data_IF_793936468110
#
_entry.id   IF_793936468110
#
_cell.length_a   1.000
_cell.length_b   1.000
_cell.length_c   1.000
_cell.angle_alpha   90.00
_cell.angle_beta   90.00
_cell.angle_gamma   90.00
#
_symmetry.space_group_name_H-M   'P 1'
#
loop_
_entity.id
_entity.type
_entity.pdbx_description
1 polymer ?
#
# COMPACT_ATOMS: atom_id res chain seq x y z
N UNK A 1 1.72 -9.77 8.63
CA UNK A 1 1.80 -8.19 8.01
C UNK A 1 2.97 -8.09 7.36
N UNK A 2 2.37 -7.25 5.86
CA UNK A 2 3.47 -7.41 4.74
C UNK A 2 4.51 -6.66 5.27
N UNK A 3 5.94 -6.82 4.61
CA UNK A 3 6.66 -6.38 4.77
C UNK A 3 7.09 -5.91 3.10
N UNK A 4 7.55 -6.69 2.16
CA UNK A 4 7.72 -6.47 1.16
C UNK A 4 7.02 -5.08 0.29
N UNK A 5 7.66 -5.05 0.03
CA UNK A 5 7.15 -3.36 -0.72
C UNK A 5 7.86 -3.11 -2.43
N UNK A 6 6.91 -3.63 -3.69
CA UNK A 6 6.99 -3.86 -4.57
C UNK A 6 7.53 -2.37 -5.62
N UNK A 7 8.58 -2.33 -5.84
CA UNK A 7 8.41 -1.30 -7.30
C UNK A 7 9.30 -1.84 -8.23
N UNK A 8 8.57 -1.06 -9.85
CA UNK A 8 8.96 -1.11 -10.58
C UNK A 8 9.61 -0.08 -11.32
N UNK A 9 10.81 -0.04 -12.02
CA UNK A 9 11.62 1.15 -12.50
C UNK A 9 11.73 0.96 -14.05
N UNK A 10 10.92 1.73 -14.87
CA UNK A 10 11.05 1.28 -16.40
C UNK A 10 12.25 2.51 -17.04
N UNK A 11 13.25 2.50 -17.37
CA UNK A 11 13.88 3.63 -17.94
C UNK A 11 15.27 3.36 -18.85
N UNK A 12 15.73 3.57 -19.88
CA UNK A 12 16.15 3.01 -21.02
C UNK A 12 17.65 3.54 -20.74
N UNK A 13 18.05 4.00 -20.15
CA UNK A 13 19.20 4.79 -19.64
C UNK A 13 19.87 4.14 -18.16
N UNK A 14 19.54 3.29 -18.02
CA UNK A 14 19.60 2.06 -17.35
C UNK A 14 21.16 1.67 -17.44
N UNK A 15 21.32 1.25 -19.26
CA UNK A 15 22.11 0.85 -20.44
C UNK A 15 23.01 1.47 -19.94
N UNK A 16 22.73 3.09 -20.22
CA UNK A 16 23.49 3.99 -21.12
C UNK A 16 24.79 4.24 -19.77
N UNK A 17 26.03 4.01 -19.97
CA UNK A 17 27.16 4.28 -18.96
C UNK A 17 27.21 5.94 -18.44
N UNK A 18 26.72 6.95 -19.38
CA UNK A 18 26.58 8.36 -19.22
C UNK A 18 25.48 8.36 -17.41
N UNK A 19 24.22 8.07 -18.21
CA UNK A 19 22.99 8.34 -17.64
C UNK A 19 22.59 7.42 -16.31
N UNK A 20 23.15 5.89 -16.17
CA UNK A 20 23.13 4.98 -15.47
C UNK A 20 23.21 5.73 -13.60
N UNK A 21 24.51 6.27 -13.98
CA UNK A 21 24.64 6.49 -12.45
C UNK A 21 23.83 7.53 -11.65
N UNK A 22 23.06 8.09 -12.10
CA UNK A 22 22.10 8.99 -11.23
C UNK A 22 21.09 8.10 -11.16
N UNK A 23 20.42 7.24 -12.35
CA UNK A 23 19.45 6.00 -12.24
C UNK A 23 19.78 5.25 -10.89
N UNK A 24 20.75 4.63 -10.78
CA UNK A 24 21.04 4.02 -9.72
C UNK A 24 21.25 4.65 -8.35
N UNK A 25 21.72 6.04 -8.48
CA UNK A 25 21.73 6.48 -7.63
C UNK A 25 20.09 7.14 -6.23
N UNK A 26 19.59 7.26 -7.57
CA UNK A 26 17.72 7.14 -7.71
C UNK A 26 17.31 5.88 -6.97
N UNK A 27 17.60 4.78 -7.48
CA UNK A 27 17.94 3.09 -7.22
C UNK A 27 17.84 2.97 -5.69
N UNK A 28 19.39 3.58 -5.32
CA UNK A 28 20.23 3.51 -3.81
C UNK A 28 19.08 3.86 -3.30
N UNK A 29 19.01 4.91 -3.49
CA UNK A 29 17.61 5.95 -2.18
C UNK A 29 16.44 5.32 -2.01
N UNK A 30 15.66 4.58 -3.56
CA UNK A 30 14.38 4.25 -2.82
C UNK A 30 14.93 2.83 -1.93
N UNK A 31 15.53 2.26 -1.92
CA UNK A 31 15.92 0.66 -1.60
C UNK A 31 16.41 1.42 -0.14
N UNK A 32 17.23 2.40 0.15
CA UNK A 32 17.32 3.13 1.57
C UNK A 32 16.00 3.38 2.33
N UNK A 33 15.51 4.54 1.70
CA UNK A 33 14.28 4.54 1.95
C UNK A 33 13.27 3.79 2.80
N UNK A 34 13.22 2.48 1.64
CA UNK A 34 12.29 1.75 2.11
C UNK A 34 12.35 0.95 3.48
N UNK A 35 13.74 0.73 3.64
CA UNK A 35 14.37 0.05 4.20
C UNK A 35 14.63 0.78 5.74
N UNK A 36 14.93 2.02 5.53
CA UNK A 36 14.67 2.72 6.87
C UNK A 36 13.49 2.97 7.56
N UNK A 37 12.47 2.63 6.74
CA UNK A 37 11.14 2.25 7.58
C UNK A 37 10.81 0.63 7.82
N UNK A 38 11.86 -0.03 7.48
CA UNK A 38 11.29 -1.48 8.49
C UNK A 38 10.62 -2.74 6.93
N UNK A 39 10.60 -1.84 5.95
CA UNK A 39 10.26 -2.76 5.19
C UNK A 39 11.05 -3.30 4.14
N UNK A 40 11.00 -4.65 2.92
CA UNK A 40 11.17 -5.03 2.13
C UNK A 40 11.78 -4.29 1.14
N UNK A 41 12.70 -3.44 0.48
CA UNK A 41 12.33 -3.21 -0.97
C UNK A 41 12.65 -4.18 -2.06
N UNK A 42 11.69 -4.80 -3.05
CA UNK A 42 11.55 -5.41 -4.43
C UNK A 42 11.53 -4.74 -5.24
N UNK A 43 13.03 -4.13 -5.65
CA UNK A 43 12.87 -3.05 -6.89
C UNK A 43 13.35 -4.03 -8.02
N UNK A 44 12.38 -4.28 -9.54
CA UNK A 44 12.57 -4.42 -10.67
C UNK A 44 12.99 -3.42 -11.56
N UNK A 45 14.53 -3.56 -11.67
CA UNK A 45 14.71 -2.88 -12.84
C UNK A 45 14.37 -3.13 -14.21
N UNK A 46 13.63 -2.90 -15.28
CA UNK A 46 13.43 -2.82 -16.57
C UNK A 46 14.13 -1.33 -17.38
N UNK A 47 14.13 -2.04 -18.81
CA UNK A 47 14.67 -1.11 -19.73
C UNK A 47 14.15 -0.38 -20.51
N UNK A 48 12.39 -1.37 -20.33
CA UNK A 48 11.26 -1.22 -21.58
C UNK A 48 9.99 -1.30 -20.59
N UNK A 49 8.86 -1.43 -21.47
CA UNK A 49 7.66 -1.61 -20.60
C UNK A 49 7.38 -2.99 -21.38
N UNK A 50 7.95 -3.70 -22.16
CA UNK A 50 7.56 -5.34 -22.17
C UNK A 50 8.66 -6.13 -20.90
N UNK A 51 9.63 -5.86 -20.41
CA UNK A 51 10.52 -5.92 -19.58
C UNK A 51 9.42 -5.74 -18.05
N UNK A 52 9.17 -4.51 -17.71
CA UNK A 52 7.96 -4.24 -16.89
C UNK A 52 6.27 -5.14 -16.98
N UNK A 53 6.09 -5.14 -17.81
CA UNK A 53 4.69 -6.11 -18.07
C UNK A 53 5.13 -7.45 -17.68
N UNK A 54 6.25 -8.20 -17.85
CA UNK A 54 6.34 -9.61 -17.86
C UNK A 54 6.75 -9.60 -15.90
N UNK A 55 6.91 -8.93 -15.33
CA UNK A 55 7.84 -8.78 -13.88
C UNK A 55 6.55 -7.96 -13.31
N UNK A 56 5.72 -7.72 -13.67
CA UNK A 56 4.44 -6.97 -13.22
C UNK A 56 3.81 -7.86 -12.30
N UNK A 57 4.04 -8.57 -11.04
CA UNK A 57 2.87 -9.12 -10.28
C UNK A 57 2.08 -8.58 -9.62
N UNK A 58 0.76 -9.67 -9.38
CA UNK A 58 -0.27 -8.73 -8.76
C UNK A 58 -0.75 -8.01 -7.55
N UNK A 59 0.80 -7.45 -7.39
CA UNK A 59 0.57 -6.44 -6.10
C UNK A 59 2.45 -5.30 -6.74
N UNK A 60 2.08 -4.41 -7.52
CA UNK A 60 3.07 -3.16 -7.45
C UNK A 60 2.52 -2.48 -6.72
N UNK A 61 3.42 -2.31 -5.95
CA UNK A 61 3.35 -0.66 -5.05
C UNK A 61 3.46 0.48 -5.63
N UNK A 62 4.41 0.97 -6.07
CA UNK A 62 4.96 2.03 -7.32
C UNK A 62 5.86 1.34 -8.45
N UNK A 63 4.85 2.25 -9.13
CA UNK A 63 5.59 2.09 -10.42
C UNK A 63 6.36 3.73 -10.90
N UNK A 64 7.60 3.57 -11.52
CA UNK A 64 8.43 4.60 -11.73
C UNK A 64 8.84 4.67 -13.01
N UNK A 65 8.90 5.42 -13.82
CA UNK A 65 9.06 5.62 -15.33
C UNK A 65 9.72 6.57 -16.12
N UNK A 66 10.71 6.70 -16.56
CA UNK A 66 10.86 7.67 -17.60
C UNK A 66 10.30 8.03 -18.73
N UNK A 67 9.54 9.57 -18.91
CA UNK A 67 9.18 8.98 -20.18
C UNK A 67 9.21 8.95 -21.76
N UNK A 68 10.57 8.99 -21.68
CA UNK A 68 11.37 8.99 -23.03
C UNK A 68 12.25 7.89 -23.31
N UNK A 69 11.32 6.71 -22.94
CA UNK A 69 11.56 4.92 -23.21
C UNK A 69 11.55 4.72 -25.11
N UNK A 70 12.80 3.96 -25.26
CA UNK A 70 13.01 3.82 -26.26
C UNK A 70 13.80 4.75 -27.74
N UNK A 71 14.43 5.73 -27.16
CA UNK A 71 15.32 6.72 -27.86
C UNK A 71 16.26 6.16 -28.24
N UNK A 72 17.00 4.65 -28.21
CA UNK A 72 18.40 3.82 -28.02
C UNK A 72 18.41 3.67 -29.84
N UNK A 73 19.22 4.71 -30.62
CA UNK A 73 19.56 4.90 -32.17
C UNK A 73 19.78 3.27 -32.32
N UNK A 74 19.79 2.29 -31.73
CA UNK A 74 20.27 0.98 -32.42
C UNK A 74 18.83 0.49 -32.20
N UNK A 75 17.64 0.92 -31.99
CA UNK A 75 16.08 -0.07 -32.48
C UNK A 75 15.39 0.86 -33.16
N UNK A 76 16.29 1.14 -34.20
CA UNK A 76 15.95 1.82 -35.87
C UNK A 76 15.25 0.67 -36.22
N UNK A 77 14.19 -0.08 -35.97
CA UNK A 77 13.40 -0.29 -37.20
C UNK A 77 11.73 -1.04 -36.71
N UNK A 78 11.37 -0.49 -37.71
CA UNK A 78 9.60 -0.88 -37.49
C UNK A 78 8.86 -0.81 -36.49
N UNK A 79 8.69 0.03 -35.22
CA UNK A 79 7.53 0.66 -35.38
C UNK A 79 7.14 2.20 -34.55
N UNK A 80 6.16 2.97 -34.85
CA UNK A 80 6.23 4.06 -34.63
C UNK A 80 6.86 4.89 -33.40
N UNK A 81 7.22 5.57 -33.28
CA UNK A 81 8.14 6.70 -32.04
C UNK A 81 6.68 7.03 -31.16
N UNK A 82 5.58 6.94 -31.10
CA UNK A 82 4.37 6.92 -30.56
C UNK A 82 3.98 6.19 -29.59
N UNK A 83 4.35 5.34 -29.39
CA UNK A 83 3.33 3.83 -28.59
C UNK A 83 4.60 3.58 -27.06
N UNK A 84 5.39 4.05 -27.44
CA UNK A 84 6.46 3.43 -26.09
C UNK A 84 6.88 4.33 -25.05
N UNK A 85 6.20 5.49 -24.93
CA UNK A 85 6.48 6.49 -23.98
C UNK A 85 6.03 5.65 -22.85
N UNK A 86 6.68 6.61 -21.18
CA UNK A 86 5.92 5.85 -20.32
C UNK A 86 4.91 6.44 -19.84
N UNK A 87 3.90 8.01 -20.87
CA UNK A 87 2.65 8.10 -20.34
C UNK A 87 1.81 7.27 -21.36
N UNK A 88 2.02 6.61 -21.89
CA UNK A 88 1.43 5.51 -22.35
C UNK A 88 1.39 3.86 -21.57
N UNK A 89 2.38 3.90 -21.39
CA UNK A 89 2.39 3.43 -19.76
C UNK A 89 1.49 3.28 -19.10
N UNK A 90 1.87 4.20 -18.54
CA UNK A 90 0.61 4.79 -17.54
C UNK A 90 -0.84 4.61 -17.74
N UNK A 91 -1.30 5.19 -18.88
CA UNK A 91 -2.48 4.68 -19.33
C UNK A 91 -3.11 3.28 -19.63
N UNK A 92 -2.22 2.50 -19.91
CA UNK A 92 -2.19 1.40 -19.89
C UNK A 92 -2.34 0.77 -18.52
N UNK A 93 -1.48 0.78 -17.49
CA UNK A 93 -1.52 0.45 -16.17
C UNK A 93 -3.23 0.58 -15.55
N UNK A 94 -3.48 2.43 -15.87
CA UNK A 94 -4.09 3.05 -15.31
C UNK A 94 -5.67 1.88 -15.81
N UNK A 95 -6.20 1.60 -16.30
CA UNK A 95 -6.98 0.68 -17.33
C UNK A 95 -7.29 -0.38 -16.71
N UNK A 96 -6.01 -1.25 -16.03
CA UNK A 96 -5.68 -2.47 -15.37
C UNK A 96 -5.87 -2.79 -14.10
N UNK A 97 -5.00 -2.02 -13.69
CA UNK A 97 -4.36 -1.49 -11.93
C UNK A 97 -3.85 -0.17 -11.87
N UNK A 98 -4.63 -0.25 -10.40
CA UNK A 98 -4.74 1.27 -9.58
C UNK A 98 -2.79 0.87 -8.67
N UNK A 99 -2.47 1.29 -9.02
CA UNK A 99 -1.10 1.51 -8.09
C UNK A 99 -0.75 2.90 -8.62
N UNK A 100 0.22 3.34 -7.26
CA UNK A 100 0.97 4.84 -7.53
C UNK A 100 2.17 4.82 -8.48
N UNK A 101 1.98 5.21 -9.21
CA UNK A 101 2.63 5.96 -10.51
C UNK A 101 3.68 7.28 -10.34
N UNK A 102 4.67 6.97 -10.90
CA UNK A 102 5.82 8.04 -10.99
C UNK A 102 5.95 8.76 -12.27
N UNK A 103 5.72 9.61 -13.32
CA UNK A 103 6.38 9.84 -14.55
C UNK A 103 7.25 10.60 -14.61
N UNK A 104 8.28 10.37 -14.62
CA UNK A 104 9.52 11.72 -14.44
C UNK A 104 10.04 11.84 -16.22
N UNK A 105 10.54 13.06 -16.76
CA UNK A 105 11.32 13.26 -18.15
C UNK A 105 12.02 14.27 -17.93
N UNK A 106 12.85 14.54 -18.95
CA UNK A 106 14.24 15.65 -18.90
C UNK A 106 13.12 16.23 -20.44
N UNK A 107 12.32 16.39 -20.89
CA UNK A 107 11.71 17.26 -22.12
C UNK A 107 10.43 18.07 -21.46
N UNK A 108 10.41 18.69 -22.59
CA UNK A 108 9.22 19.60 -22.25
C UNK A 108 8.03 18.64 -22.02
N UNK A 109 7.16 19.82 -21.45
CA UNK A 109 5.99 18.59 -20.58
C UNK A 109 4.82 18.92 -21.91
N UNK A 110 4.51 19.71 -22.93
CA UNK A 110 3.60 19.99 -24.08
C UNK A 110 3.13 18.95 -24.56
N UNK A 111 3.74 17.54 -25.11
CA UNK A 111 3.12 16.11 -25.84
C UNK A 111 2.65 15.77 -24.87
N UNK A 112 3.09 15.69 -22.93
CA UNK A 112 2.56 14.51 -22.38
C UNK A 112 1.08 15.40 -22.31
N UNK A 113 0.99 16.63 -21.94
CA UNK A 113 -0.15 17.20 -21.72
C UNK A 113 -1.22 17.20 -22.96
N UNK A 114 -0.93 17.31 -24.09
CA UNK A 114 -1.32 16.81 -25.03
C UNK A 114 -2.31 15.26 -25.20
N UNK A 115 -1.16 14.67 -24.49
CA UNK A 115 -2.16 13.16 -24.66
C UNK A 115 -3.04 13.27 -23.69
N UNK A 116 -2.84 13.44 -22.50
CA UNK A 116 -3.58 13.14 -21.16
C UNK A 116 -4.97 14.39 -21.58
N UNK A 117 -4.52 15.61 -22.16
CA UNK A 117 -5.90 15.93 -22.33
C UNK A 117 -6.95 15.30 -23.69
N UNK A 118 -6.13 14.01 -24.50
CA UNK A 118 -7.18 13.74 -25.18
C UNK A 118 -7.78 12.41 -25.04
N UNK A 119 -6.76 12.03 -23.65
CA UNK A 119 -7.28 10.62 -23.18
C UNK A 119 -8.70 11.16 -22.42
N UNK A 120 -8.37 12.23 -21.30
CA UNK A 120 -9.16 12.63 -20.85
C UNK A 120 -10.92 12.70 -21.62
N UNK A 121 -10.59 13.74 -22.61
CA UNK A 121 -12.02 14.07 -23.34
C UNK A 121 -12.87 12.83 -24.20
N UNK A 122 -12.00 11.83 -24.25
CA UNK A 122 -12.10 10.81 -24.78
C UNK A 122 -13.15 9.71 -24.05
N UNK A 123 -12.44 9.32 -22.60
CA UNK A 123 -12.45 8.39 -21.46
C UNK A 123 -13.57 9.26 -20.27
N UNK A 124 -13.65 10.63 -20.60
CA UNK A 124 -14.26 11.30 -19.81
C UNK A 124 -13.95 10.85 -18.24
N UNK A 125 -12.77 10.14 -17.89
CA UNK A 125 -12.74 9.65 -16.90
C UNK A 125 -11.79 10.68 -15.41
N UNK A 126 -13.14 11.04 -14.41
CA UNK A 126 -12.08 12.40 -13.43
C UNK A 126 -11.50 11.84 -12.63
N UNK A 127 -10.89 10.10 -12.51
CA UNK A 127 -10.38 9.43 -11.67
C UNK A 127 -8.56 9.67 -12.40
N UNK A 128 -8.79 9.91 -13.92
CA UNK A 128 -7.21 10.08 -14.50
C UNK A 128 -5.92 10.33 -13.89
N UNK A 129 -6.29 11.15 -13.18
CA UNK A 129 -4.82 12.07 -12.44
C UNK A 129 -4.68 11.24 -10.83
N UNK A 130 -5.86 10.26 -10.36
CA UNK A 130 -5.92 9.33 -9.17
C UNK A 130 -4.19 9.17 -9.20
N UNK A 131 -3.20 8.80 -8.21
CA UNK A 131 -2.57 8.09 -7.87
C UNK A 131 -1.95 8.19 -9.38
N UNK A 132 -1.46 9.42 -9.71
CA UNK A 132 -0.07 10.08 -10.25
C UNK A 132 0.58 10.63 -10.01
N UNK A 133 1.78 11.11 -10.11
CA UNK A 133 2.91 12.06 -9.76
C UNK A 133 3.38 12.21 -11.12
N UNK A 134 3.98 13.47 -11.57
CA UNK A 134 4.37 14.19 -12.63
C UNK A 134 5.81 14.72 -11.96
N UNK A 135 6.98 14.22 -12.26
CA UNK A 135 8.26 14.42 -11.69
C UNK A 135 9.33 14.84 -13.07
N UNK A 136 9.40 16.73 -12.99
CA UNK A 136 10.24 17.42 -13.71
C UNK A 136 11.71 17.18 -13.52
N UNK A 137 13.05 16.54 -14.42
CA UNK A 137 14.50 16.77 -14.34
C UNK A 137 14.47 17.91 -14.94
N UNK A 138 14.50 19.07 -14.60
CA UNK A 138 14.96 20.66 -15.30
C UNK A 138 16.85 20.10 -14.79
N UNK A 139 17.35 20.96 -15.63
CA UNK A 139 18.81 21.08 -15.20
C UNK A 139 19.22 22.37 -14.36
N UNK A 140 19.01 22.21 -13.63
CA UNK A 140 18.75 23.29 -12.21
C UNK A 140 19.36 23.44 -10.89
N UNK A 141 19.90 21.80 -10.50
CA UNK A 141 20.37 21.91 -9.29
C UNK A 141 19.20 21.34 -7.82
N UNK A 142 18.06 21.06 -8.85
CA UNK A 142 16.92 20.53 -7.68
C UNK A 142 16.88 19.19 -7.64
N UNK A 143 17.12 18.53 -6.84
CA UNK A 143 17.44 17.07 -6.75
C UNK A 143 15.71 16.26 -7.32
N UNK A 144 15.82 15.70 -8.31
CA UNK A 144 14.37 15.17 -9.12
C UNK A 144 14.51 13.97 -8.15
N UNK A 145 14.73 13.29 -7.35
CA UNK A 145 14.79 12.35 -6.28
C UNK A 145 13.68 12.77 -5.43
N UNK A 146 13.52 13.60 -4.90
CA UNK A 146 13.19 14.46 -3.54
C UNK A 146 11.54 14.09 -3.95
N UNK A 147 10.55 14.31 -4.80
CA UNK A 147 9.83 14.67 -4.93
C UNK A 147 9.22 12.53 -5.80
N UNK A 148 9.79 11.94 -5.78
CA UNK A 148 9.89 10.61 -5.94
C UNK A 148 9.76 9.85 -4.75
N UNK A 149 10.82 10.05 -3.78
CA UNK A 149 10.81 9.88 -2.53
C UNK A 149 9.91 10.34 -1.44
N UNK A 150 9.44 11.62 -1.60
CA UNK A 150 8.13 12.10 -1.05
C UNK A 150 6.33 11.03 -1.42
N UNK A 151 6.39 10.73 -2.44
CA UNK A 151 4.93 9.46 -3.28
C UNK A 151 5.73 8.42 -2.17
N UNK A 152 7.30 7.86 -2.18
CA UNK A 152 7.02 6.44 -1.32
C UNK A 152 6.85 6.93 0.08
N UNK A 153 7.18 7.73 1.09
CA UNK A 153 7.14 8.48 2.38
C UNK A 153 5.68 8.03 2.55
N UNK A 154 4.69 8.62 1.40
CA UNK A 154 3.33 8.68 1.73
C UNK A 154 2.76 7.09 1.38
N UNK A 155 3.03 6.44 0.23
CA UNK A 155 2.96 5.23 0.71
C UNK A 155 2.90 4.06 1.97
N UNK A 156 4.50 4.24 2.09
CA UNK A 156 4.70 3.92 2.90
C UNK A 156 3.96 3.97 4.49
N UNK A 157 3.74 5.30 4.89
CA UNK A 157 3.02 5.91 5.94
C UNK A 157 1.90 5.27 6.05
N UNK A 158 0.68 4.97 4.82
CA UNK A 158 -0.36 4.21 4.68
C UNK A 158 -0.31 2.86 5.36
N UNK A 159 0.88 2.41 4.39
CA UNK A 159 1.15 0.77 4.93
C UNK A 159 1.41 0.33 6.47
N UNK A 160 2.27 1.48 6.90
CA UNK A 160 2.87 1.73 8.32
C UNK A 160 1.29 1.36 9.33
N UNK A 161 0.32 2.33 8.53
CA UNK A 161 -1.12 2.81 9.58
C UNK A 161 -1.68 1.29 9.56
N UNK A 162 -1.70 0.58 8.44
CA UNK A 162 -2.05 -0.73 8.66
C UNK A 162 -1.83 -2.37 9.43
N UNK A 163 -0.34 -1.70 9.44
CA UNK A 163 0.53 -2.74 10.07
C UNK A 163 0.59 -2.28 11.84
N UNK A 164 -0.04 -1.15 11.67
CA UNK A 164 -0.48 -0.64 13.12
C UNK A 164 -0.97 -0.98 14.08
N UNK A 165 -2.36 -0.67 13.03
CA UNK A 165 -3.69 -1.19 13.80
C UNK A 165 -3.70 -2.92 13.91
N UNK A 166 -2.94 -3.36 13.11
CA UNK A 166 -2.78 -5.19 13.57
C UNK A 166 -1.97 -5.23 14.62
N UNK A 167 -0.76 -4.51 14.81
CA UNK A 167 0.03 -4.62 16.32
C UNK A 167 -0.97 -4.27 17.50
N UNK A 168 -1.80 -3.06 17.32
CA UNK A 168 -2.50 -2.58 18.29
C UNK A 168 -3.44 -3.41 18.54
N UNK A 169 -3.98 -4.24 17.67
CA UNK A 169 -5.75 -5.76 18.30
C UNK A 169 -4.54 -6.69 18.90
N UNK A 170 -3.31 -7.18 18.41
CA UNK A 170 -2.21 -8.73 19.10
C UNK A 170 -2.06 -7.37 20.27
N UNK A 171 -1.39 -6.47 20.76
CA UNK A 171 -1.39 -6.29 22.00
C UNK A 171 -2.54 -6.14 22.99
N UNK A 172 -3.73 -5.28 22.74
CA UNK A 172 -4.91 -4.69 23.32
C UNK A 172 -5.24 -6.27 23.70
N UNK A 173 -5.94 -6.92 22.76
CA UNK A 173 -6.48 -8.60 23.07
C UNK A 173 -5.79 -8.83 23.73
N UNK A 174 -4.65 -9.02 23.62
CA UNK A 174 -3.80 -10.05 24.65
C UNK A 174 -3.69 -9.17 25.84
N UNK A 175 -3.51 -8.18 26.06
CA UNK A 175 -3.88 -7.26 28.19
C UNK A 175 -4.69 -8.07 28.22
N UNK A 176 -5.85 -7.69 26.96
CA UNK A 176 -7.20 -8.02 27.87
C UNK A 176 -7.88 -9.74 28.75
N UNK A 177 -7.18 -10.28 27.28
CA UNK A 177 -7.26 -12.06 27.60
C UNK A 177 -6.19 -12.24 28.60
N UNK A 178 -5.25 -11.24 29.21
CA UNK A 178 -4.65 -12.06 30.63
C UNK A 178 -4.94 -11.46 31.40
N UNK A 179 -5.64 -10.13 31.57
CA UNK A 179 -6.45 -9.26 32.40
C UNK A 179 -7.84 -10.49 32.92
N UNK A 180 -8.48 -11.35 32.06
CA UNK A 180 -9.62 -11.92 32.29
C UNK A 180 -9.27 -13.36 32.70
N UNK A 181 -8.04 -13.71 32.55
CA UNK A 181 -7.27 -15.21 33.19
C UNK A 181 -6.95 -15.26 34.18
N UNK A 182 -6.09 -13.66 34.61
CA UNK A 182 -5.91 -13.24 36.26
C UNK A 182 -6.97 -13.34 37.05
N UNK A 183 -8.13 -12.06 36.90
CA UNK A 183 -8.99 -11.72 37.15
C UNK A 183 -10.07 -13.16 37.79
N UNK A 184 -10.01 -14.08 37.02
CA UNK A 184 -11.24 -15.31 36.94
C UNK A 184 -9.94 -16.71 37.26
N UNK A 185 -8.78 -16.56 37.45
CA UNK A 185 -8.24 -17.73 37.69
C UNK A 185 -7.88 -19.08 37.00
N UNK A 186 -8.08 -18.69 35.48
CA UNK A 186 -7.63 -19.51 34.39
C UNK A 186 -6.51 -19.70 34.19
N UNK A 187 -6.31 -20.58 32.67
CA UNK A 187 -5.17 -21.53 32.87
C UNK A 187 -4.51 -20.64 31.84
N UNK A 188 -3.42 -20.26 31.97
CA UNK A 188 -2.59 -19.41 30.64
C UNK A 188 -2.89 -20.39 29.08
N UNK A 189 -2.89 -21.42 29.10
CA UNK A 189 -2.95 -22.28 27.83
C UNK A 189 -4.15 -21.88 27.02
N UNK A 190 -5.08 -21.12 28.09
CA UNK A 190 -6.28 -21.11 27.24
C UNK A 190 -6.67 -20.42 26.29
N UNK A 191 -7.32 -20.70 25.24
CA UNK A 191 -7.35 -19.84 24.19
C UNK A 191 -8.43 -18.09 24.83
N UNK A 192 -8.19 -17.49 24.05
CA UNK A 192 -8.95 -16.04 24.21
C UNK A 192 -10.60 -16.50 23.75
N UNK A 193 -10.77 -17.46 23.13
CA UNK A 193 -12.27 -18.16 22.80
C UNK A 193 -12.79 -18.52 24.15
N UNK A 194 -11.60 -19.50 24.73
CA UNK A 194 -12.70 -20.16 26.26
C UNK A 194 -12.21 -19.16 27.31
N UNK A 195 -11.53 -17.98 27.42
CA UNK A 195 -11.43 -17.01 28.24
C UNK A 195 -12.82 -16.41 28.56
N UNK A 196 -12.88 -15.69 27.35
CA UNK A 196 -14.16 -15.16 27.50
C UNK A 196 -15.76 -16.43 27.71
N UNK A 197 -16.07 -17.46 27.05
CA UNK A 197 -16.49 -18.17 27.36
C UNK A 197 -16.81 -18.95 29.18
N UNK A 198 -15.67 -18.60 29.47
CA UNK A 198 -15.30 -18.92 31.31
C UNK A 198 -15.99 -17.92 31.98
N UNK A 199 -16.06 -16.51 31.28
CA UNK A 199 -16.74 -15.76 32.08
C UNK A 199 -18.18 -15.57 33.08
N UNK A 200 -18.57 -15.49 34.06
CA UNK A 200 -19.36 -15.23 35.17
C UNK A 200 -20.43 -14.23 34.48
N UNK A 201 -21.47 -15.03 33.96
CA UNK A 201 -22.31 -13.97 33.21
C UNK A 201 -22.98 -13.11 34.12
N UNK A 202 -22.72 -12.74 35.28
CA UNK A 202 -23.37 -12.23 36.17
C UNK A 202 -22.26 -10.52 36.28
N UNK A 203 -20.77 -11.24 35.65
CA UNK A 203 -19.97 -9.47 35.84
C UNK A 203 -19.64 -9.04 34.93
N UNK A 204 -20.15 -9.43 33.62
CA UNK A 204 -20.53 -8.49 32.26
C UNK A 204 -22.06 -8.97 31.67
N UNK A 205 -22.58 -7.46 31.29
CA UNK A 205 -23.53 -7.79 30.21
C UNK A 205 -23.33 -8.47 29.26
N UNK A 206 -24.69 -9.31 28.28
CA UNK A 206 -24.36 -10.10 27.17
C UNK A 206 -23.76 -9.20 25.82
N UNK A 207 -23.87 -7.81 26.46
CA UNK A 207 -23.16 -6.69 24.69
C UNK A 207 -21.83 -7.01 25.60
N UNK A 208 -21.13 -6.89 26.03
CA UNK A 208 -19.73 -6.78 26.91
C UNK A 208 -19.25 -8.02 26.09
N UNK A 209 -19.81 -9.39 26.37
CA UNK A 209 -19.49 -10.44 25.75
C UNK A 209 -19.26 -10.52 24.42
N UNK A 210 -20.45 -9.85 23.94
CA UNK A 210 -20.59 -10.05 22.43
C UNK A 210 -19.63 -8.94 22.10
N UNK A 211 -18.81 -7.85 22.77
CA UNK A 211 -17.65 -6.68 21.66
C UNK A 211 -16.48 -7.56 21.95
N UNK A 212 -16.31 -8.14 23.17
CA UNK A 212 -15.30 -9.05 23.57
C UNK A 212 -14.80 -10.16 22.42
N UNK A 213 -16.35 -10.78 21.91
CA UNK A 213 -15.83 -11.99 20.37
C UNK A 213 -15.78 -10.88 19.08
N UNK A 214 -16.34 -10.01 19.17
CA UNK A 214 -15.90 -8.88 17.78
C UNK A 214 -14.39 -8.70 17.73
N UNK A 215 -13.88 -8.07 18.58
CA UNK A 215 -12.89 -7.67 18.60
C UNK A 215 -11.86 -8.55 18.78
N UNK A 216 -11.93 -9.96 19.07
CA UNK A 216 -11.47 -11.07 18.77
C UNK A 216 -11.44 -11.95 17.53
N UNK A 217 -13.04 -11.44 16.55
CA UNK A 217 -12.94 -11.49 15.39
C UNK A 217 -12.35 -10.61 14.50
N UNK A 218 -12.31 -9.37 14.69
CA UNK A 218 -11.55 -8.69 14.29
C UNK A 218 -9.83 -8.90 13.62
N UNK A 219 -9.28 -9.24 15.14
CA UNK A 219 -8.00 -9.46 15.46
C UNK A 219 -7.78 -10.59 14.76
N UNK A 220 -8.49 -11.71 14.45
CA UNK A 220 -8.09 -12.42 13.92
C UNK A 220 -8.13 -12.26 12.40
N UNK A 221 -9.48 -11.88 11.68
CA UNK A 221 -9.26 -11.28 10.89
C UNK A 221 -7.82 -10.40 9.97
N UNK A 222 -7.16 -9.77 11.00
CA UNK A 222 -6.40 -9.04 10.71
C UNK A 222 -4.94 -9.16 10.44
N UNK A 223 -4.52 -10.73 11.33
CA UNK A 223 -3.54 -11.54 11.54
C UNK A 223 -3.65 -12.10 10.40
N UNK A 224 -4.80 -13.09 9.73
CA UNK A 224 -4.57 -14.40 8.84
C UNK A 224 -5.04 -13.99 7.33
N UNK A 225 -5.07 -12.39 7.27
CA UNK A 225 -6.00 -11.98 5.78
C UNK A 225 -5.06 -10.90 5.55
N UNK A 226 -4.81 -11.01 4.23
CA UNK A 226 -3.65 -10.12 3.21
C UNK A 226 -4.47 -9.20 2.75
N UNK A 227 -4.58 -7.67 2.42
CA UNK A 227 -5.35 -6.92 2.10
C UNK A 227 -5.36 -7.50 0.68
N UNK A 228 -6.46 -6.50 0.35
CA UNK A 228 -6.53 -6.54 -1.16
C UNK A 228 -7.37 -5.36 -1.92
N UNK A 229 -7.26 -4.60 -2.88
CA UNK A 229 -7.83 -3.63 -3.70
C UNK A 229 -9.14 -3.72 -4.12
N UNK A 230 -10.05 -3.18 -3.51
CA UNK A 230 -11.37 -2.56 -3.79
C UNK A 230 -11.39 -1.60 -4.57
N UNK A 231 -11.22 -2.14 -6.27
CA UNK A 231 -12.21 -1.15 -7.18
C UNK A 231 -13.33 -0.19 -7.44
N UNK A 232 -14.13 -0.29 -6.29
CA UNK A 232 -15.71 0.23 -5.96
C UNK A 232 -14.75 1.26 -5.38
N UNK A 233 -14.01 1.32 -4.58
CA UNK A 233 -13.94 2.43 -3.09
C UNK A 233 -12.59 2.90 -3.81
N UNK A 234 -11.43 2.45 -4.75
CA UNK A 234 -10.36 2.93 -5.20
C UNK A 234 -9.12 2.87 -3.97
N UNK A 235 -9.44 1.70 -2.94
CA UNK A 235 -8.82 1.89 -1.71
C UNK A 235 -8.35 0.24 -0.98
N UNK A 236 -7.79 0.35 -0.47
CA UNK A 236 -7.28 -1.68 -0.11
C UNK A 236 -7.87 -1.67 1.00
N UNK A 237 -8.53 -3.08 1.37
CA UNK A 237 -9.01 -3.36 2.12
C UNK A 237 -8.64 -4.84 2.65
N UNK A 238 -8.97 -4.97 4.20
CA UNK A 238 -8.78 -5.95 4.30
C UNK A 238 -10.59 -7.14 4.73
N UNK A 239 -10.73 -8.30 4.03
CA UNK A 239 -11.94 -9.07 4.27
C UNK A 239 -11.59 -10.38 4.89
N UNK A 240 -12.59 -10.27 5.69
CA UNK A 240 -12.72 -11.76 6.45
C UNK A 240 -14.49 -11.83 6.72
N UNK A 241 -14.59 -13.25 6.93
CA UNK A 241 -15.89 -13.68 7.76
C UNK A 241 -15.79 -14.01 9.09
N UNK A 242 -16.91 -13.68 10.24
CA UNK A 242 -16.32 -13.48 11.73
C UNK A 242 -17.86 -13.94 11.81
N UNK A 243 -18.67 -15.24 12.53
CA UNK A 243 -19.77 -14.99 13.14
C UNK A 243 -20.95 -15.27 12.01
N UNK A 244 -20.59 -15.55 10.69
CA UNK A 244 -21.62 -15.72 9.70
C UNK A 244 -21.70 -14.63 8.69
N UNK A 245 -20.76 -13.17 9.28
CA UNK A 245 -20.91 -12.06 8.85
C UNK A 245 -19.83 -11.46 7.86
N UNK A 246 -20.00 -10.99 6.66
CA UNK A 246 -18.78 -10.21 5.90
C UNK A 246 -18.10 -8.77 6.49
N UNK A 247 -17.03 -8.72 7.10
CA UNK A 247 -16.24 -7.57 7.06
C UNK A 247 -15.89 -6.95 6.39
N UNK A 248 -15.34 -6.09 6.39
CA UNK A 248 -14.69 -5.54 5.27
C UNK A 248 -13.78 -4.01 5.91
N UNK A 249 -13.02 -4.07 5.98
CA UNK A 249 -11.59 -2.70 6.98
C UNK A 249 -11.01 -2.14 6.03
N UNK A 250 -11.33 -1.43 5.53
CA UNK A 250 -10.70 -0.11 4.66
C UNK A 250 -10.00 0.75 5.19
N UNK A 251 -8.35 0.85 4.55
CA UNK A 251 -7.74 1.87 5.10
C UNK A 251 -7.95 3.23 5.42
N UNK A 252 -9.06 3.79 5.59
CA UNK A 252 -9.62 5.23 5.33
C UNK A 252 -10.24 5.00 6.85
N UNK A 253 -10.52 4.00 7.15
CA UNK A 253 -11.74 3.22 8.20
C UNK A 253 -10.95 3.05 9.50
N UNK A 254 -9.85 3.39 9.70
CA UNK A 254 -8.85 2.55 11.01
C UNK A 254 -9.05 3.36 11.87
N UNK A 255 -8.88 4.78 12.16
CA UNK A 255 -9.61 5.57 13.32
C UNK A 255 -10.94 5.00 14.30
N UNK A 256 -11.92 4.56 13.46
CA UNK A 256 -13.45 3.51 13.66
C UNK A 256 -12.95 2.68 14.42
N UNK A 257 -12.13 1.96 14.21
CA UNK A 257 -11.78 0.30 14.77
C UNK A 257 -10.70 0.43 15.95
N UNK A 258 -9.98 1.86 15.74
CA UNK A 258 -9.40 2.03 17.12
C UNK A 258 -9.62 2.50 18.12
N UNK A 259 -10.94 3.39 17.95
CA UNK A 259 -11.86 3.61 18.85
C UNK A 259 -12.58 2.41 19.42
N UNK A 260 -13.18 1.90 18.39
CA UNK A 260 -14.06 0.51 19.13
C UNK A 260 -13.06 -0.12 19.47
N UNK A 261 -12.19 -0.78 19.50
CA UNK A 261 -11.11 -2.00 20.13
C UNK A 261 -10.94 -0.58 22.03
N UNK A 262 -10.17 0.42 21.94
CA UNK A 262 -10.06 1.29 23.17
C UNK A 262 -10.81 1.54 23.91
N UNK A 263 -12.52 1.76 23.61
CA UNK A 263 -13.95 2.02 24.75
C UNK A 263 -14.10 -0.09 25.18
N UNK A 264 -13.85 -1.17 24.15
CA UNK A 264 -13.87 -2.39 24.81
C UNK A 264 -12.81 -2.22 25.70
N UNK A 265 -11.41 -2.38 25.84
CA UNK A 265 -10.29 -2.24 26.35
C UNK A 265 -10.74 -1.64 27.41
N UNK A 266 -11.09 -0.48 27.83
CA UNK A 266 -11.53 0.59 28.66
C UNK A 266 -12.66 -0.13 29.98
N UNK A 267 -13.37 -0.29 28.98
CA UNK A 267 -14.42 -0.87 29.68
C UNK A 267 -14.39 -2.42 30.26
N UNK A 268 -13.45 -2.93 29.98
CA UNK A 268 -12.84 -4.02 30.49
C UNK A 268 -12.29 -4.33 31.57
N UNK A 269 -11.40 -3.34 31.66
CA UNK A 269 -10.37 -2.88 33.06
C UNK A 269 -10.75 -2.07 33.92
N UNK A 270 -11.49 -0.94 33.27
CA UNK A 270 -11.36 0.14 34.52
C UNK A 270 -13.06 -0.47 35.26
N UNK A 271 -14.17 -1.12 34.80
CA UNK A 271 -15.08 -1.62 35.67
C UNK A 271 -14.86 -2.33 35.99
N UNK A 272 -13.03 -2.45 36.77
CA UNK A 272 -13.17 -3.55 37.61
C UNK A 272 -11.78 -2.79 38.64
N UNK A 273 -11.83 -1.46 38.69
CA UNK A 273 -11.27 -0.40 39.72
C UNK A 273 -12.71 0.16 40.32
#
# INVERSE_FOLDING_TARGET
>A
MRLDFNIIVVDDDLNDDDNNPDIKALIQQLKYKVQSKGFIPNIDECLNIDAARSKSSNRTDLYISDNNLGNNPSQKQSQPVSENGGIEYYLHLKQNHLSDFVLYTRSKKDSIIEKLTADLNNTKDPNLFTRFTFVSREDGGIDWHQPILAVIDHILTKREELNNIRGLYAQKTSEIDLFLKEKYKRRDSESFHDTIEGIPRKDYDKKIISDLHKIRGIRNGLMHNSETFCTKKNQYVIKFIFGGENYEIYENDLQKYRDELYQTHKTIIVATI
#
